data_IF_401719009703
#
_entry.id   IF_401719009703
#
_cell.length_a   1.000
_cell.length_b   1.000
_cell.length_c   1.000
_cell.angle_alpha   90.00
_cell.angle_beta   90.00
_cell.angle_gamma   90.00
#
_symmetry.space_group_name_H-M   'P 1'
#
loop_
_entity.id
_entity.type
_entity.pdbx_description
1 polymer ?
#
# COMPACT_ATOMS: atom_id res chain seq x y z
N UNK A 1 -11.31 -11.50 -2.71
CA UNK A 1 -10.28 -10.78 -3.65
C UNK A 1 -10.22 -9.33 -3.41
N UNK A 2 -8.66 -9.00 -2.97
CA UNK A 2 -8.41 -7.62 -2.69
C UNK A 2 -8.72 -6.28 -4.27
N UNK A 3 -8.93 -5.05 -3.71
CA UNK A 3 -9.26 -4.27 -4.49
C UNK A 3 -8.12 -3.17 -4.78
N UNK A 4 -7.28 -2.56 -5.49
CA UNK A 4 -6.43 -1.93 -5.47
C UNK A 4 -6.92 -0.40 -6.73
N UNK A 5 -6.54 0.33 -6.43
CA UNK A 5 -6.83 1.89 -6.92
C UNK A 5 -5.43 2.72 -7.01
N UNK A 6 -5.51 3.85 -8.37
CA UNK A 6 -4.65 4.67 -8.29
C UNK A 6 -5.09 5.69 -8.64
N UNK A 7 -4.31 7.11 -8.40
CA UNK A 7 -4.79 8.20 -9.17
C UNK A 7 -3.57 8.93 -8.83
N UNK A 8 -3.43 9.71 -10.64
CA UNK A 8 -2.38 10.71 -10.64
C UNK A 8 -3.00 12.02 -11.24
N UNK A 9 -2.43 13.05 -10.48
CA UNK A 9 -2.44 13.85 -11.16
C UNK A 9 -1.35 14.90 -11.40
N UNK A 10 -1.39 16.13 -12.58
CA UNK A 10 0.15 16.51 -12.73
C UNK A 10 0.04 17.74 -11.16
N UNK A 11 -0.34 17.66 -10.66
CA UNK A 11 -0.20 19.01 -9.36
C UNK A 11 -0.83 18.28 -7.95
N UNK A 12 -0.29 19.13 -7.13
CA UNK A 12 -0.80 18.59 -5.81
C UNK A 12 -2.37 18.82 -5.60
N UNK A 13 -3.13 18.03 -5.44
CA UNK A 13 -4.99 18.37 -5.62
C UNK A 13 -5.39 18.50 -3.88
N UNK A 14 -5.85 19.32 -3.35
CA UNK A 14 -6.72 19.38 -1.71
C UNK A 14 -7.82 18.21 -1.72
N UNK A 15 -8.55 17.81 -2.40
CA UNK A 15 -9.56 16.90 -2.96
C UNK A 15 -9.13 15.80 -2.54
N UNK A 16 -7.81 15.37 -3.39
CA UNK A 16 -7.42 13.75 -3.39
C UNK A 16 -7.40 12.86 -2.62
N UNK A 17 -7.51 13.38 -1.03
CA UNK A 17 -8.24 12.54 0.11
C UNK A 17 -9.71 12.30 0.24
N UNK A 18 -10.46 12.95 -0.40
CA UNK A 18 -11.91 12.94 -0.68
C UNK A 18 -12.49 12.01 -2.24
N UNK A 19 -11.18 12.04 -2.86
CA UNK A 19 -11.84 11.63 -4.41
C UNK A 19 -11.61 10.05 -4.28
N UNK A 20 -10.09 9.71 -3.20
CA UNK A 20 -9.75 8.24 -2.95
C UNK A 20 -10.27 7.56 -2.01
N UNK A 21 -11.23 8.42 -0.49
CA UNK A 21 -11.79 7.76 0.20
C UNK A 21 -13.46 7.40 -0.68
N UNK A 22 -13.60 7.63 -1.66
CA UNK A 22 -14.65 7.65 -2.36
C UNK A 22 -14.61 6.40 -3.29
N UNK A 23 -13.44 6.39 -3.74
CA UNK A 23 -12.71 4.96 -4.66
C UNK A 23 -12.78 3.74 -3.57
N UNK A 24 -11.63 4.10 -2.59
CA UNK A 24 -12.11 2.73 -1.14
C UNK A 24 -13.70 2.49 -0.82
N UNK A 25 -14.41 2.96 -0.43
CA UNK A 25 -16.05 2.88 -0.02
C UNK A 25 -15.97 2.13 -1.66
N UNK A 26 -16.28 2.36 -2.83
CA UNK A 26 -16.88 1.83 -3.84
C UNK A 26 -16.07 0.52 -4.12
N UNK A 27 -14.84 0.01 -3.38
CA UNK A 27 -14.16 -1.37 -3.45
C UNK A 27 -14.32 -1.69 -2.20
N UNK A 28 -14.75 -1.98 -1.16
CA UNK A 28 -15.40 -2.41 0.16
C UNK A 28 -15.97 -3.73 -0.36
N UNK A 29 -16.23 -3.61 -1.17
CA UNK A 29 -17.12 -4.92 -1.45
C UNK A 29 -16.27 -6.59 -2.12
N UNK A 30 -14.70 -6.02 -2.40
CA UNK A 30 -13.79 -6.66 -2.91
C UNK A 30 -12.51 -6.92 -1.83
N UNK A 31 -12.89 -5.95 -0.40
CA UNK A 31 -12.33 -6.76 0.38
C UNK A 31 -12.66 -5.71 1.89
N UNK A 32 -12.65 -6.13 3.07
CA UNK A 32 -13.37 -5.44 4.33
C UNK A 32 -12.07 -5.80 5.41
N UNK A 33 -10.92 -6.93 5.04
CA UNK A 33 -10.37 -7.23 6.15
C UNK A 33 -9.10 -6.19 6.96
N UNK A 34 -8.79 -5.39 5.61
CA UNK A 34 -8.28 -4.35 5.85
C UNK A 34 -8.07 -2.97 4.95
N UNK A 35 -7.84 -2.16 4.92
CA UNK A 35 -7.88 -0.11 4.24
C UNK A 35 -6.63 0.26 4.39
N UNK A 36 -5.91 0.43 3.24
CA UNK A 36 -4.92 1.35 3.20
C UNK A 36 -4.95 1.99 2.06
N UNK A 37 -4.42 3.26 2.19
CA UNK A 37 -3.43 4.29 1.20
C UNK A 37 -2.45 5.12 1.76
N UNK A 38 -1.84 5.58 0.59
CA UNK A 38 -0.67 5.67 0.08
C UNK A 38 -1.01 7.63 -0.19
N UNK A 39 -0.70 8.32 0.02
CA UNK A 39 -0.62 10.02 -0.64
C UNK A 39 1.04 10.53 -0.87
N UNK A 40 1.11 10.63 -1.88
CA UNK A 40 2.42 10.98 -2.29
C UNK A 40 2.44 12.61 -2.91
N UNK A 41 3.16 13.56 -2.06
CA UNK A 41 2.99 14.99 -2.46
C UNK A 41 4.19 15.53 -3.71
N UNK A 42 4.36 16.48 -4.27
CA UNK A 42 5.37 16.93 -5.42
C UNK A 42 6.45 16.98 -4.58
N UNK A 43 6.86 17.15 -3.06
CA UNK A 43 8.09 17.52 -2.55
C UNK A 43 8.95 16.04 -1.85
N UNK A 44 8.45 14.83 -2.35
CA UNK A 44 8.39 13.81 -2.53
C UNK A 44 7.84 13.18 -1.02
N UNK A 45 7.16 13.53 -0.60
CA UNK A 45 6.44 13.21 0.80
C UNK A 45 5.56 12.63 0.72
N UNK A 46 5.55 10.59 1.72
CA UNK A 46 4.52 10.07 1.39
C UNK A 46 3.82 10.32 2.68
N UNK A 47 2.61 10.22 2.47
CA UNK A 47 1.98 9.93 3.68
C UNK A 47 0.92 8.38 3.86
N UNK A 48 1.26 7.76 4.48
CA UNK A 48 0.57 6.30 4.35
C UNK A 48 -0.27 6.39 5.56
N UNK A 49 -1.57 5.71 5.38
CA UNK A 49 -2.35 5.35 6.36
C UNK A 49 -3.31 4.18 6.07
N UNK A 50 -3.16 3.22 6.84
CA UNK A 50 -3.50 1.92 7.28
C UNK A 50 -3.86 1.38 7.79
N UNK A 51 -4.97 0.33 8.30
CA UNK A 51 -5.67 0.04 9.74
C UNK A 51 -6.33 -1.35 9.00
N UNK A 52 -6.46 -2.30 9.79
CA UNK A 52 -7.64 -3.50 9.47
C UNK A 52 -8.66 -2.85 9.92
N UNK A 53 -9.93 -3.09 8.93
CA UNK A 53 -11.39 -3.09 8.98
C UNK A 53 -11.34 -2.16 7.57
N UNK A 54 -13.03 -2.59 7.41
CA UNK A 54 -13.62 -2.01 6.12
C UNK A 54 -13.19 -0.30 6.07
N UNK A 55 -13.22 0.01 4.14
CA UNK A 55 -13.30 1.28 4.31
C UNK A 55 -14.46 2.30 5.09
N UNK A 56 -15.62 2.11 4.87
CA UNK A 56 -16.59 2.52 5.39
C UNK A 56 -16.40 2.74 7.23
N UNK A 57 -15.38 1.45 7.55
CA UNK A 57 -15.65 1.95 9.07
C UNK A 57 -13.95 2.75 9.48
N UNK A 58 -13.16 2.82 8.80
CA UNK A 58 -11.45 3.15 9.55
C UNK A 58 -11.52 4.47 8.23
N UNK A 59 -11.83 4.75 7.57
CA UNK A 59 -11.23 6.36 6.35
C UNK A 59 -11.52 7.35 7.09
N UNK A 60 -12.24 7.85 8.14
CA UNK A 60 -12.31 8.33 8.85
C UNK A 60 -11.19 8.55 10.07
N UNK A 61 -11.33 7.79 10.81
CA UNK A 61 -9.99 7.27 11.66
C UNK A 61 -8.96 7.33 11.15
N UNK A 62 -8.63 7.08 10.21
CA UNK A 62 -7.33 7.26 9.28
C UNK A 62 -6.99 8.54 8.84
N UNK A 63 -8.32 9.52 9.30
CA UNK A 63 -8.07 11.00 8.47
C UNK A 63 -7.94 10.87 7.16
N UNK A 64 -8.14 9.70 5.91
CA UNK A 64 -7.77 9.65 4.77
C UNK A 64 -8.63 10.78 4.17
N UNK A 65 -9.64 11.48 4.57
CA UNK A 65 -10.51 12.59 3.74
C UNK A 65 -9.71 13.98 3.39
N UNK A 66 -9.01 14.21 4.52
CA UNK A 66 -8.10 15.49 4.86
C UNK A 66 -6.99 15.19 3.96
N UNK A 67 -6.19 14.06 3.41
CA UNK A 67 -5.40 14.18 2.56
C UNK A 67 -5.09 15.24 1.20
N UNK A 68 -3.64 15.55 0.44
CA UNK A 68 -3.58 15.81 -0.43
C UNK A 68 -2.52 15.46 -0.96
N UNK A 69 -2.09 15.64 -1.98
CA UNK A 69 -0.98 15.35 -2.71
C UNK A 69 -1.28 14.96 -4.15
N UNK A 70 -0.25 14.75 -5.38
CA UNK A 70 -0.79 14.38 -6.97
C UNK A 70 -0.96 13.27 -7.05
N UNK A 71 -0.59 12.06 -6.16
CA UNK A 71 -0.34 10.53 -6.65
C UNK A 71 -0.94 10.02 -5.43
N UNK A 72 -2.32 9.16 -5.56
CA UNK A 72 -2.53 8.12 -4.66
C UNK A 72 -2.28 6.75 -4.96
N UNK A 73 -1.76 5.81 -3.92
CA UNK A 73 -2.34 4.41 -4.51
C UNK A 73 -2.68 3.86 -3.38
N UNK A 74 -3.62 3.45 -3.06
CA UNK A 74 -4.56 2.16 -2.14
C UNK A 74 -5.43 0.71 -2.22
N UNK A 75 -5.15 0.39 -1.49
CA UNK A 75 -6.31 -1.30 -1.30
C UNK A 75 -7.13 -1.58 -0.28
N UNK A 76 -8.01 -2.59 -0.81
CA UNK A 76 -8.97 -3.02 0.25
C UNK A 76 -8.28 -4.38 -0.03
N UNK A 77 -8.41 -5.30 1.65
CA UNK A 77 -7.64 -6.81 1.67
C UNK A 77 -9.12 -7.20 2.08
N UNK A 78 -9.27 -8.42 1.37
CA UNK A 78 -9.82 -10.11 1.42
C UNK A 78 -8.07 -10.64 1.61
N UNK A 79 -7.83 -10.63 3.27
CA UNK A 79 -7.06 -11.76 3.43
C UNK A 79 -6.86 -13.57 3.11
N UNK A 80 -6.16 -13.70 1.94
CA UNK A 80 -6.41 -15.25 1.86
C UNK A 80 -4.75 -15.78 1.95
N UNK A 81 -3.75 -14.75 2.69
CA UNK A 81 -2.45 -15.38 2.96
C UNK A 81 -1.63 -14.23 4.58
N UNK A 82 -1.50 -14.81 5.32
CA UNK A 82 -0.83 -14.10 6.82
C UNK A 82 -2.26 -13.68 7.26
N UNK A 83 -1.93 -13.26 8.29
CA UNK A 83 -2.67 -12.44 9.95
C UNK A 83 -2.98 -11.36 9.49
N UNK A 84 -4.65 -10.94 9.68
CA UNK A 84 -5.26 -9.98 9.40
C UNK A 84 -4.39 -9.10 10.61
N UNK A 85 -3.59 -8.12 10.28
CA UNK A 85 -3.14 -7.36 11.11
C UNK A 85 -2.62 -5.74 10.53
N UNK A 86 -2.43 -4.47 11.00
CA UNK A 86 -1.89 -3.30 10.27
C UNK A 86 -0.54 -3.48 9.90
N UNK A 87 0.37 -4.23 10.31
CA UNK A 87 1.51 -4.19 9.51
C UNK A 87 1.45 -5.31 8.14
N UNK A 88 0.60 -5.70 8.04
CA UNK A 88 0.02 -6.94 6.55
C UNK A 88 -0.72 -5.92 5.94
N UNK A 89 -1.54 -5.03 6.08
CA UNK A 89 -2.16 -4.13 5.38
C UNK A 89 -1.75 -3.20 4.09
N UNK A 90 -2.21 -2.93 3.18
CA UNK A 90 -1.36 -2.41 2.23
C UNK A 90 -1.94 -1.26 2.05
N UNK A 91 -1.02 -0.44 1.20
CA UNK A 91 0.63 -0.51 0.53
C UNK A 91 1.60 -0.69 1.47
N UNK A 92 2.52 -1.02 0.93
CA UNK A 92 3.62 -1.02 1.76
C UNK A 92 4.55 -0.42 1.62
N UNK A 93 4.93 0.28 2.07
CA UNK A 93 6.15 1.46 2.01
C UNK A 93 7.54 0.59 2.30
N UNK A 94 8.67 0.79 1.55
CA UNK A 94 9.79 0.61 1.78
C UNK A 94 10.77 1.73 1.10
N UNK A 95 12.07 1.59 2.06
CA UNK A 95 12.99 2.79 2.29
C UNK A 95 14.48 2.12 2.32
N UNK A 96 15.06 1.08 1.90
CA UNK A 96 16.10 0.32 2.31
C UNK A 96 17.00 0.92 1.67
N UNK A 97 16.80 1.11 0.30
CA UNK A 97 17.81 1.85 -0.81
C UNK A 97 17.29 2.93 -1.55
N UNK A 98 15.59 3.39 -1.97
CA UNK A 98 15.10 3.81 -2.23
C UNK A 98 14.11 3.91 -1.69
N UNK A 99 12.97 4.99 -1.49
CA UNK A 99 11.96 4.98 -0.97
C UNK A 99 10.68 4.94 -2.30
N UNK A 100 10.29 3.61 -1.34
CA UNK A 100 9.01 2.84 -2.74
C UNK A 100 7.53 3.15 -1.91
N UNK A 101 6.69 3.26 -2.70
CA UNK A 101 5.61 2.59 -2.08
C UNK A 101 4.48 1.92 -3.12
N UNK A 102 4.33 0.78 -2.69
CA UNK A 102 3.08 -0.33 -3.60
C UNK A 102 2.28 -0.64 -3.21
N UNK A 103 1.66 -1.35 -3.94
CA UNK A 103 0.35 -2.59 -3.27
C UNK A 103 0.18 -3.47 -4.67
N UNK A 104 0.17 -4.71 -4.16
CA UNK A 104 -0.33 -5.84 -4.73
C UNK A 104 -1.64 -6.84 -4.84
N UNK A 105 -2.26 -7.26 -5.80
CA UNK A 105 -3.23 -8.09 -5.96
C UNK A 105 -3.24 -9.38 -6.61
N UNK A 106 -2.15 -10.26 -5.88
CA UNK A 106 -2.62 -11.25 -6.10
C UNK A 106 -1.55 -12.13 -5.28
N UNK A 107 -1.06 -13.65 -5.51
CA UNK A 107 -0.69 -14.16 -4.74
C UNK A 107 0.83 -14.57 -5.59
N UNK A 108 1.64 -14.55 -5.01
CA UNK A 108 3.33 -15.04 -5.06
C UNK A 108 3.97 -16.32 -4.42
N UNK A 109 3.85 -17.32 -5.76
CA UNK A 109 4.08 -19.03 -4.83
C UNK A 109 5.41 -19.16 -4.27
N UNK A 110 6.25 -18.89 -4.56
CA UNK A 110 7.93 -18.50 -3.76
C UNK A 110 8.05 -17.42 -3.24
N UNK A 111 6.89 -16.95 -2.31
CA UNK A 111 6.97 -15.55 -1.72
C UNK A 111 8.00 -15.72 -0.91
N UNK A 112 8.36 -16.90 0.08
CA UNK A 112 9.44 -17.38 1.64
C UNK A 112 11.06 -17.34 0.23
N UNK A 113 11.34 -17.80 -0.40
CA UNK A 113 12.64 -17.90 -1.36
C UNK A 113 12.34 -16.33 -1.61
N UNK A 114 11.85 -15.49 -2.17
CA UNK A 114 12.26 -14.14 -2.81
C UNK A 114 12.33 -13.39 -1.50
N UNK A 115 12.00 -13.60 -0.27
CA UNK A 115 11.84 -13.15 1.00
C UNK A 115 13.42 -13.12 1.61
N UNK A 116 13.83 -14.52 1.77
CA UNK A 116 15.35 -14.91 1.70
C UNK A 116 16.36 -13.89 1.15
N UNK A 117 16.08 -14.03 -0.52
CA UNK A 117 16.67 -13.17 -1.32
C UNK A 117 16.97 -12.00 -0.69
N UNK A 118 16.01 -11.22 -0.58
CA UNK A 118 15.34 -9.90 -0.29
C UNK A 118 16.87 -9.78 0.98
N UNK A 119 16.53 -10.39 2.66
CA UNK A 119 16.98 -10.20 3.52
C UNK A 119 18.44 -10.52 3.54
N UNK A 120 18.83 -11.27 2.07
CA UNK A 120 20.49 -11.31 2.25
C UNK A 120 20.97 -10.74 1.50
N UNK A 121 20.14 -9.69 0.83
CA UNK A 121 20.33 -8.48 -0.03
C UNK A 121 20.20 -7.07 0.75
N UNK A 122 20.39 -7.36 2.06
CA UNK A 122 20.07 -6.29 2.67
C UNK A 122 18.50 -5.25 3.01
N UNK A 123 17.56 -5.93 2.44
CA UNK A 123 16.30 -5.64 2.58
C UNK A 123 15.90 -6.51 4.09
N UNK A 124 15.12 -5.24 4.65
CA UNK A 124 14.30 -5.48 5.80
C UNK A 124 12.73 -5.68 5.57
N UNK A 125 12.16 -6.91 5.39
CA UNK A 125 10.94 -7.37 4.65
C UNK A 125 10.38 -7.79 6.70
N UNK A 126 9.37 -7.15 6.29
CA UNK A 126 9.22 -6.61 8.37
C UNK A 126 7.42 -7.59 7.78
N UNK A 127 6.48 -7.68 6.86
CA UNK A 127 5.51 -8.18 7.32
C UNK A 127 5.37 -9.78 6.44
N UNK A 128 4.11 -10.57 6.63
CA UNK A 128 4.06 -11.74 6.30
C UNK A 128 2.99 -11.36 4.74
N UNK A 129 3.01 -10.47 4.16
CA UNK A 129 2.16 -10.30 2.81
C UNK A 129 3.12 -10.34 1.69
N UNK A 130 2.92 -11.26 1.23
CA UNK A 130 3.51 -10.91 -0.39
C UNK A 130 3.30 -9.87 -1.23
N UNK A 131 2.68 -8.86 -0.88
CA UNK A 131 3.05 -7.74 -1.62
C UNK A 131 4.13 -6.97 -1.11
N UNK A 132 4.67 -6.84 0.31
CA UNK A 132 5.79 -6.38 0.84
C UNK A 132 6.93 -6.71 -0.23
N UNK A 133 6.80 -8.02 0.08
CA UNK A 133 8.21 -8.61 -0.99
C UNK A 133 8.12 -8.12 -2.40
N UNK A 134 6.80 -7.66 -3.38
CA UNK A 134 7.19 -7.46 -4.70
C UNK A 134 7.47 -5.79 -4.77
N UNK A 135 7.07 -5.17 -3.43
CA UNK A 135 7.77 -3.78 -3.61
C UNK A 135 9.15 -3.85 -3.14
N UNK A 136 9.70 -4.20 -2.31
CA UNK A 136 11.15 -4.59 -2.30
C UNK A 136 11.72 -4.87 -3.10
N UNK A 137 11.27 -6.25 -4.11
CA UNK A 137 11.56 -6.77 -5.17
C UNK A 137 12.42 -5.05 -6.09
N UNK A 138 10.90 -4.68 -6.39
CA UNK A 138 11.16 -3.79 -7.29
C UNK A 138 12.52 -2.50 -6.92
N UNK A 139 12.00 -2.19 -5.88
CA UNK A 139 13.46 -1.48 -5.15
C UNK A 139 14.73 -1.93 -5.20
N UNK A 140 14.67 -2.97 -5.31
CA UNK A 140 16.12 -4.01 -5.47
C UNK A 140 16.78 -3.51 -6.58
N UNK A 141 15.84 -3.70 -7.73
CA UNK A 141 16.03 -4.05 -9.01
C UNK A 141 16.17 -2.60 -9.72
N UNK A 142 15.37 -1.58 -9.37
CA UNK A 142 15.20 -0.16 -9.58
C UNK A 142 16.76 0.40 -9.23
N UNK A 143 17.35 0.07 -7.50
CA UNK A 143 18.75 0.78 -7.15
C UNK A 143 19.86 -0.35 -8.06
N UNK A 144 20.04 -0.99 -8.72
CA UNK A 144 21.12 -1.70 -9.32
C UNK A 144 21.00 -1.11 -10.61
N UNK A 145 20.05 -0.16 -11.37
CA UNK A 145 20.21 0.28 -12.80
C UNK A 145 21.10 1.74 -12.82
#
# INVERSE_FOLDING_TARGET
MCGVVSIVYSGNIKRLGKEASSLLKKLEYRGYDSTGGAFVKKDGTIVLRKKVGAPSRVIEELEMTKQSGYKFIGQVRWATYGVVNDINAQPHEVDCFVQMVGAHNGNISNNLRLKEFLVENGHDVVSDNDGEVVVHLIEHFYYAL
#
